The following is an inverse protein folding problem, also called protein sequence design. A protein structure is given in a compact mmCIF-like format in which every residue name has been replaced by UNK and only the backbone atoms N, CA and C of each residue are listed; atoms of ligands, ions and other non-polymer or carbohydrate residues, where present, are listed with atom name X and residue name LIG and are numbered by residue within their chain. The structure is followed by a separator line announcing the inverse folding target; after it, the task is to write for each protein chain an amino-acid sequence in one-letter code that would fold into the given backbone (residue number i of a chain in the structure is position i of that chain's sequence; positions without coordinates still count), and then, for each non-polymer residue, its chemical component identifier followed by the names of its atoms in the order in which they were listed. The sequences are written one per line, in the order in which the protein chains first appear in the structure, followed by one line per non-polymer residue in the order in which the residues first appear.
data_IF_916418191814
#
_entry.id   IF_916418191814
#
_cell.length_a   1.000
_cell.length_b   1.000
_cell.length_c   1.000
_cell.angle_alpha   90.00
_cell.angle_beta   90.00
_cell.angle_gamma   90.00
#
_symmetry.space_group_name_H-M   'P 1'
#
loop_
_entity.id
_entity.type
_entity.pdbx_description
1 polymer ?
#
# COMPACT_ATOMS: atom_id res chain seq x y z
N UNK A 1 1.39 21.04 18.51
CA UNK A 1 1.53 20.74 18.11
C UNK A 1 1.74 19.89 18.02
N UNK A 2 1.56 19.25 17.54
CA UNK A 2 2.17 18.78 17.26
C UNK A 2 2.49 17.85 16.58
N UNK A 3 2.20 17.21 16.41
CA UNK A 3 3.20 16.52 16.45
C UNK A 3 4.06 16.07 15.58
N UNK A 4 3.93 15.12 15.25
CA UNK A 4 5.29 15.52 14.22
C UNK A 4 5.57 14.75 14.16
N UNK A 5 5.48 13.20 14.41
CA UNK A 5 5.88 12.19 13.93
C UNK A 5 4.78 11.67 12.94
N UNK A 6 4.98 11.69 11.47
CA UNK A 6 4.23 11.43 10.45
C UNK A 6 3.97 10.00 10.17
N UNK A 7 2.68 9.28 10.17
CA UNK A 7 2.13 8.01 10.29
C UNK A 7 2.83 7.38 9.01
N UNK A 8 2.67 6.24 9.05
CA UNK A 8 2.81 5.58 7.76
C UNK A 8 2.29 5.85 6.68
N UNK A 9 0.29 6.10 6.99
CA UNK A 9 -0.78 6.36 5.90
C UNK A 9 0.42 7.97 5.65
N UNK A 10 0.13 8.90 6.36
CA UNK A 10 0.86 10.36 6.08
C UNK A 10 1.73 9.74 5.05
N UNK A 11 2.75 9.10 5.06
CA UNK A 11 3.93 9.27 4.23
C UNK A 11 3.45 8.59 2.91
N UNK A 12 2.39 7.45 2.53
CA UNK A 12 2.02 7.00 1.44
C UNK A 12 0.93 8.03 0.91
N UNK A 13 0.42 8.53 1.23
CA UNK A 13 -0.67 9.36 1.38
C UNK A 13 0.02 10.12 -0.42
N UNK A 14 0.73 10.72 -0.08
CA UNK A 14 1.70 11.86 -0.98
C UNK A 14 1.79 11.36 -2.05
N UNK A 15 2.04 9.67 -2.09
CA UNK A 15 2.57 9.00 -3.29
C UNK A 15 1.37 8.59 -4.77
N UNK A 16 1.65 8.19 -5.83
CA UNK A 16 0.29 7.89 -6.20
C UNK A 16 0.49 6.28 -6.35
N UNK A 17 2.04 5.49 -6.60
CA UNK A 17 1.93 4.29 -5.82
C UNK A 17 2.91 3.90 -4.91
N UNK A 18 3.01 2.99 -4.22
CA UNK A 18 3.71 2.45 -3.57
C UNK A 18 4.07 0.80 -4.02
N UNK A 19 5.17 0.18 -3.47
CA UNK A 19 5.62 -1.29 -3.52
C UNK A 19 4.89 -2.18 -2.83
N UNK A 20 4.57 -3.81 -2.98
CA UNK A 20 4.12 -4.44 -2.40
C UNK A 20 4.67 -4.85 -1.19
N UNK A 21 6.31 -4.44 -0.81
CA UNK A 21 7.13 -4.45 0.14
C UNK A 21 6.40 -3.42 1.02
N UNK A 22 6.26 -2.33 0.38
CA UNK A 22 5.65 -1.10 1.40
C UNK A 22 4.53 -1.33 1.32
N UNK A 23 3.37 -2.09 0.78
CA UNK A 23 1.91 -1.66 1.23
C UNK A 23 2.57 -3.04 2.56
N UNK A 24 3.00 -3.94 2.61
CA UNK A 24 3.39 -5.29 3.17
C UNK A 24 3.52 -4.17 4.54
N UNK A 25 4.50 -3.49 4.97
CA UNK A 25 5.17 -2.92 5.83
C UNK A 25 4.17 -2.05 6.47
N UNK A 26 3.28 -1.61 5.97
CA UNK A 26 2.03 -0.59 5.92
C UNK A 26 0.61 -1.32 6.74
N UNK A 27 0.70 -2.60 6.25
CA UNK A 27 -0.45 -3.37 6.74
C UNK A 27 0.20 -4.32 7.75
N UNK A 28 1.41 -4.37 8.16
CA UNK A 28 1.94 -5.06 9.36
C UNK A 28 2.10 -6.88 8.95
N UNK A 29 2.29 -6.95 7.34
CA UNK A 29 2.08 -8.20 6.62
C UNK A 29 3.78 -8.66 6.37
N UNK A 30 3.66 -10.10 6.42
CA UNK A 30 4.81 -10.49 5.87
C UNK A 30 4.84 -10.09 4.39
N UNK A 31 6.40 -10.26 3.52
CA UNK A 31 6.35 -9.91 2.01
C UNK A 31 5.32 -11.43 1.65
N UNK A 32 5.53 -12.43 1.63
CA UNK A 32 5.04 -13.11 1.38
C UNK A 32 3.38 -13.38 0.98
N UNK A 33 3.12 -12.71 2.51
CA UNK A 33 1.51 -13.06 2.80
C UNK A 33 1.27 -11.74 1.67
N UNK A 34 1.37 -10.29 1.33
CA UNK A 34 1.21 -9.68 0.66
C UNK A 34 1.26 -10.06 -0.19
N UNK A 35 2.30 -10.34 -1.38
CA UNK A 35 2.20 -10.94 -2.50
C UNK A 35 1.04 -12.24 -3.00
N UNK A 36 1.12 -12.80 -1.73
CA UNK A 36 0.01 -13.90 -2.00
C UNK A 36 -1.53 -13.20 -2.23
N UNK A 37 -1.40 -12.04 -1.11
CA UNK A 37 -3.10 -11.05 -1.29
C UNK A 37 -3.06 -10.35 -2.77
N UNK A 38 -1.88 -9.86 -3.41
CA UNK A 38 -1.90 -9.16 -4.39
C UNK A 38 -1.96 -10.20 -5.58
N UNK A 39 -1.82 -11.49 -5.19
CA UNK A 39 -2.22 -12.56 -6.36
C UNK A 39 -3.84 -12.89 -6.56
N UNK A 40 -4.28 -13.34 -5.34
CA UNK A 40 -5.34 -13.50 -4.99
C UNK A 40 -6.25 -12.53 -5.84
N UNK A 41 -6.48 -11.14 -5.42
CA UNK A 41 -6.60 -9.82 -6.28
C UNK A 41 -7.19 -9.22 -5.03
N UNK A 42 -6.87 -9.66 -3.45
CA UNK A 42 -7.28 -9.20 -2.47
C UNK A 42 -6.27 -7.63 -2.02
N UNK A 43 -5.65 -7.06 -3.00
CA UNK A 43 -5.57 -6.23 -2.69
C UNK A 43 -5.27 -5.35 -4.02
N UNK A 44 -5.17 -3.97 -3.99
CA UNK A 44 -5.74 -3.12 -5.34
C UNK A 44 -4.14 -3.40 -6.26
N UNK A 45 -4.01 -4.05 -6.93
CA UNK A 45 -2.57 -3.57 -7.51
C UNK A 45 -2.97 -3.43 -9.30
N UNK A 46 -1.34 -2.65 -9.70
CA UNK A 46 -1.62 -2.17 -10.91
C UNK A 46 -0.45 -2.95 -11.87
N UNK A 47 -0.43 -3.63 -12.60
CA UNK A 47 0.89 -3.98 -13.07
C UNK A 47 1.42 -2.95 -14.10
N UNK A 48 2.62 -2.60 -14.18
CA UNK A 48 3.30 -1.66 -15.11
C UNK A 48 4.50 -2.30 -15.74
N UNK A 49 4.50 -3.03 -16.75
CA UNK A 49 5.62 -4.08 -16.87
C UNK A 49 5.72 -4.93 -16.63
N UNK A 50 7.17 -5.15 -15.81
CA UNK A 50 7.16 -6.19 -15.01
C UNK A 50 7.09 -5.88 -13.54
N UNK A 51 6.83 -4.46 -13.17
CA UNK A 51 6.54 -4.28 -11.86
C UNK A 51 4.77 -4.36 -11.15
N UNK A 52 4.85 -4.81 -10.19
CA UNK A 52 3.46 -4.69 -9.89
C UNK A 52 3.68 -3.76 -8.63
N UNK A 53 2.42 -2.57 -8.74
CA UNK A 53 2.59 -1.92 -8.04
C UNK A 53 0.73 -1.32 -7.53
N UNK A 54 1.13 -0.66 -6.28
CA UNK A 54 -0.26 -0.40 -5.70
C UNK A 54 -0.91 1.25 -5.78
N UNK A 55 -1.57 1.18 -6.21
CA UNK A 55 -2.32 2.65 -6.30
C UNK A 55 -2.49 2.75 -4.92
N UNK A 56 -1.94 3.92 -4.46
CA UNK A 56 -2.24 4.57 -3.05
C UNK A 56 -3.31 4.83 -3.17
N UNK A 57 -4.91 5.90 -4.05
CA UNK A 57 -6.11 6.39 -3.84
C UNK A 57 -6.75 5.12 -3.72
N UNK A 58 -6.72 3.87 -4.43
CA UNK A 58 -7.74 2.56 -4.18
C UNK A 58 -7.20 2.03 -2.83
N UNK A 59 -5.51 2.09 -2.56
CA UNK A 59 -5.26 1.31 -1.32
C UNK A 59 -6.10 2.04 -0.03
N UNK A 60 -6.19 3.17 -0.38
CA UNK A 60 -6.76 4.20 1.02
C UNK A 60 -8.44 4.18 1.37
N UNK A 61 -8.75 4.04 -0.17
CA UNK A 61 -10.51 3.58 -0.36
C UNK A 61 -10.12 1.96 0.08
N UNK A 62 -9.50 1.13 -0.26
CA UNK A 62 -10.06 -0.38 0.00
C UNK A 62 -9.67 -0.51 1.87
N UNK A 63 -8.94 0.27 2.35
CA UNK A 63 -9.04 0.57 4.12
C UNK A 63 -9.78 1.24 4.57
N UNK A 64 -10.03 1.99 3.59
CA UNK A 64 -11.89 2.75 4.36
C UNK A 64 -11.01 4.39 5.11
N UNK A 65 -10.32 4.39 4.62
CA UNK A 65 -9.75 5.93 4.92
C UNK A 65 -9.18 7.10 4.48
N UNK A 66 -9.97 6.64 3.00
CA UNK A 66 -10.23 8.12 2.26
C UNK A 66 -11.93 8.05 1.80
#
# INVERSE_FOLDING_TARGET
MQNSIPSPLDEVAGKATITIEQTAKLLGLGRTAAYDAARRGELPTRRLGRRLLVPVPALLEWLGVA
#
